data_IF_841368907495
#
_entry.id   IF_841368907495
#
_cell.length_a   1.000
_cell.length_b   1.000
_cell.length_c   1.000
_cell.angle_alpha   90.00
_cell.angle_beta   90.00
_cell.angle_gamma   90.00
#
_symmetry.space_group_name_H-M   'P 1'
#
loop_
_entity.id
_entity.type
_entity.pdbx_description
1 polymer ?
#
# COMPACT_ATOMS: atom_id res chain seq x y z
N UNK A 1 -7.66 -18.95 -21.99
CA UNK A 1 -8.42 -19.37 -20.86
C UNK A 1 -7.36 -18.84 -19.51
N UNK A 2 -8.22 -18.13 -18.49
CA UNK A 2 -7.82 -17.79 -17.34
C UNK A 2 -8.74 -18.22 -16.29
N UNK A 3 -7.97 -18.32 -14.75
CA UNK A 3 -8.27 -18.50 -13.53
C UNK A 3 -8.69 -17.40 -12.54
N UNK A 4 -9.74 -17.49 -11.41
CA UNK A 4 -9.57 -16.57 -10.80
C UNK A 4 -8.73 -16.02 -10.25
N UNK A 5 -7.72 -16.91 -9.44
CA UNK A 5 -5.63 -16.41 -9.38
C UNK A 5 -5.40 -15.03 -9.99
N UNK A 6 -5.92 -15.69 -11.40
CA UNK A 6 -5.19 -14.90 -12.52
C UNK A 6 -5.70 -13.57 -12.30
N UNK A 7 -7.03 -13.08 -12.62
CA UNK A 7 -7.41 -11.65 -12.19
C UNK A 7 -7.33 -11.10 -10.88
N UNK A 8 -6.67 -11.74 -9.67
CA UNK A 8 -6.52 -11.58 -8.45
C UNK A 8 -5.05 -11.12 -8.49
N UNK A 9 -4.38 -11.86 -9.40
CA UNK A 9 -2.64 -11.31 -9.34
C UNK A 9 -2.71 -10.11 -10.73
N UNK A 10 -3.92 -10.09 -11.70
CA UNK A 10 -3.57 -8.60 -12.20
C UNK A 10 -4.20 -7.82 -11.69
N UNK A 11 -5.14 -8.19 -10.67
CA UNK A 11 -5.78 -7.01 -10.42
C UNK A 11 -4.18 -5.91 -8.96
N UNK A 12 -3.72 -6.82 -8.22
CA UNK A 12 -2.87 -6.86 -7.84
C UNK A 12 -1.64 -5.88 -8.30
N UNK A 13 -1.15 -6.56 -9.42
CA UNK A 13 0.06 -6.13 -10.15
C UNK A 13 -0.38 -4.56 -10.89
N UNK A 14 -1.78 -4.46 -11.32
CA UNK A 14 -2.12 -3.07 -12.03
C UNK A 14 -2.08 -2.02 -10.57
N UNK A 15 -2.62 -2.44 -9.63
CA UNK A 15 -2.72 -1.78 -8.45
C UNK A 15 -0.84 -1.01 -7.89
N UNK A 16 0.60 -1.66 -8.53
CA UNK A 16 1.53 -1.76 -8.53
C UNK A 16 2.18 -0.82 -9.26
N UNK A 17 1.66 -0.57 -10.48
CA UNK A 17 2.05 -0.56 -11.84
C UNK A 17 0.92 1.04 -12.28
N UNK A 18 -0.08 0.88 -11.35
CA UNK A 18 -1.43 2.05 -11.77
C UNK A 18 -1.38 3.08 -9.75
N UNK A 19 -0.43 3.31 -9.04
CA UNK A 19 -0.61 3.98 -7.69
C UNK A 19 -1.29 4.63 -7.67
N UNK A 20 -1.79 5.57 -8.75
CA UNK A 20 -3.01 7.03 -8.75
C UNK A 20 -4.28 6.64 -9.47
N UNK A 21 -4.52 5.34 -9.93
CA UNK A 21 -5.53 4.50 -10.88
C UNK A 21 -6.65 3.75 -9.94
N UNK A 22 -7.67 4.33 -9.90
CA UNK A 22 -9.09 3.19 -9.53
C UNK A 22 -9.13 2.30 -10.20
N UNK A 23 -8.65 0.98 -9.70
CA UNK A 23 -9.06 -0.29 -10.29
C UNK A 23 -9.99 -0.90 -9.20
N UNK A 24 -11.09 -1.20 -10.02
CA UNK A 24 -12.43 -1.87 -9.39
C UNK A 24 -11.50 -3.11 -8.79
N UNK A 25 -13.01 -3.32 -7.61
CA UNK A 25 -12.76 -5.09 -6.70
C UNK A 25 -13.31 -5.77 -7.92
N UNK A 26 -12.14 -7.30 -7.65
CA UNK A 26 -12.67 -8.57 -8.23
C UNK A 26 -13.85 -8.99 -7.03
N UNK A 27 -14.66 -9.91 -7.31
CA UNK A 27 -15.84 -10.77 -6.76
C UNK A 27 -14.26 -11.00 -5.47
N UNK A 28 -14.90 -11.73 -4.17
CA UNK A 28 -14.66 -12.07 -3.53
C UNK A 28 -14.47 -13.83 -3.45
N UNK A 29 -13.39 -14.29 -2.90
CA UNK A 29 -13.31 -15.56 -2.80
C UNK A 29 -14.58 -16.14 -1.40
N UNK A 30 -15.19 -17.09 -2.25
CA UNK A 30 -16.25 -17.77 -0.83
C UNK A 30 -15.29 -18.37 0.22
N UNK A 31 -16.05 -17.77 1.39
CA UNK A 31 -15.82 -17.82 2.97
C UNK A 31 -16.00 -19.88 2.88
N UNK A 32 -14.78 -20.33 4.12
CA UNK A 32 -15.07 -21.66 3.48
C UNK A 32 -16.15 -22.32 4.30
N UNK A 33 -17.13 -21.08 5.07
CA UNK A 33 -18.63 -21.56 5.12
C UNK A 33 -19.68 -21.89 4.29
N UNK A 34 -19.31 -20.58 3.08
CA UNK A 34 -20.19 -20.97 1.87
C UNK A 34 -19.71 -21.77 1.19
N UNK A 35 -18.81 -22.76 1.23
CA UNK A 35 -18.16 -23.66 0.36
C UNK A 35 -18.83 -25.32 0.78
N UNK A 36 -19.13 -25.18 2.45
CA UNK A 36 -19.64 -26.32 3.10
C UNK A 36 -21.33 -26.44 3.03
N UNK A 37 -22.14 -25.55 2.64
CA UNK A 37 -23.31 -25.39 2.47
C UNK A 37 -24.04 -25.39 1.19
N UNK A 38 -23.22 -26.10 0.08
CA UNK A 38 -23.31 -26.10 -1.09
C UNK A 38 -24.51 -26.86 -1.37
N UNK A 39 -25.50 -26.21 -2.23
CA UNK A 39 -26.27 -27.21 -3.13
C UNK A 39 -26.23 -26.96 -4.86
N UNK A 40 -25.69 -27.53 -5.75
CA UNK A 40 -25.46 -27.44 -6.76
C UNK A 40 -26.10 -26.12 -7.61
N UNK A 41 -26.95 -25.53 -7.34
CA UNK A 41 -28.05 -24.77 -8.05
C UNK A 41 -27.77 -23.46 -7.66
N UNK A 42 -27.00 -23.58 -6.04
CA UNK A 42 -26.70 -21.86 -5.66
C UNK A 42 -25.36 -21.74 -6.27
N UNK A 43 -24.36 -22.91 -6.51
CA UNK A 43 -23.00 -22.44 -7.29
C UNK A 43 -23.10 -22.19 -8.66
N UNK A 44 -24.03 -22.47 -9.32
CA UNK A 44 -24.37 -22.06 -10.84
C UNK A 44 -24.34 -20.43 -10.48
N UNK A 45 -25.51 -19.65 -9.68
CA UNK A 45 -25.85 -18.51 -10.03
C UNK A 45 -24.60 -17.71 -8.88
N UNK A 46 -23.89 -18.16 -8.55
CA UNK A 46 -22.37 -17.56 -8.29
C UNK A 46 -21.93 -17.38 -9.14
N UNK A 47 -21.20 -18.76 -10.02
CA UNK A 47 -20.50 -18.97 -10.97
C UNK A 47 -21.29 -17.83 -12.04
N UNK A 48 -22.37 -17.34 -12.71
CA UNK A 48 -23.19 -16.41 -13.41
C UNK A 48 -22.34 -15.23 -12.89
N UNK A 49 -23.22 -15.09 -11.39
CA UNK A 49 -22.37 -13.30 -11.07
C UNK A 49 -21.20 -13.70 -10.65
N UNK A 50 -20.15 -14.04 -10.73
CA UNK A 50 -18.79 -14.09 -10.87
C UNK A 50 -18.38 -13.30 -12.59
N UNK A 51 -19.25 -14.28 -13.32
CA UNK A 51 -18.79 -13.87 -15.28
C UNK A 51 -19.04 -12.76 -15.26
N UNK A 52 -20.12 -12.50 -14.76
CA UNK A 52 -20.46 -10.94 -14.79
C UNK A 52 -19.75 -9.89 -14.11
N UNK A 53 -19.51 -10.48 -13.11
CA UNK A 53 -18.27 -8.77 -12.19
C UNK A 53 -16.65 -8.95 -12.87
N UNK A 54 -16.45 -10.42 -13.54
CA UNK A 54 -15.18 -10.58 -14.25
C UNK A 54 -15.45 -9.81 -15.82
N UNK A 55 -16.17 -10.22 -16.48
CA UNK A 55 -16.86 -9.70 -17.52
C UNK A 55 -16.87 -7.61 -17.20
N UNK A 56 -17.63 -6.94 -16.12
CA UNK A 56 -17.58 -5.63 -15.63
C UNK A 56 -16.04 -4.95 -16.01
N UNK A 57 -15.26 -5.90 -14.80
CA UNK A 57 -13.59 -5.79 -14.58
C UNK A 57 -13.16 -5.31 -15.96
N UNK A 58 -13.16 -6.26 -16.96
CA UNK A 58 -12.12 -6.10 -18.19
C UNK A 58 -12.69 -5.31 -18.72
N UNK A 59 -14.00 -5.28 -18.74
CA UNK A 59 -14.71 -3.68 -19.34
C UNK A 59 -14.51 -2.27 -18.94
N UNK A 60 -14.14 -2.22 -17.83
CA UNK A 60 -13.56 -0.72 -16.70
C UNK A 60 -12.22 -1.29 -17.45
N UNK A 61 -11.23 -2.23 -17.20
CA UNK A 61 -9.83 -1.99 -17.57
C UNK A 61 -9.50 -1.69 -19.27
N UNK A 62 -10.78 -2.01 -20.46
CA UNK A 62 -10.16 -1.79 -21.68
C UNK A 62 -10.60 -0.16 -22.02
N UNK A 63 -11.14 0.26 -21.08
CA UNK A 63 -12.31 1.84 -21.28
C UNK A 63 -11.29 2.76 -21.01
N UNK A 64 -9.89 2.45 -20.16
CA UNK A 64 -9.11 3.54 -19.87
C UNK A 64 -7.93 3.27 -20.56
N UNK A 65 -7.15 3.90 -20.63
CA UNK A 65 -6.60 4.71 -22.27
C UNK A 65 -4.88 3.46 -21.82
N UNK A 66 -4.64 3.98 -20.88
CA UNK A 66 -3.42 4.00 -20.22
C UNK A 66 -2.95 2.05 -19.75
N UNK A 67 -4.07 1.90 -19.09
CA UNK A 67 -4.40 0.66 -18.44
C UNK A 67 -4.41 -0.65 -19.61
N UNK A 68 -5.06 -0.12 -21.29
CA UNK A 68 -5.52 -0.69 -22.42
C UNK A 68 -4.02 -1.09 -22.93
N UNK A 69 -3.05 0.01 -22.84
CA UNK A 69 -2.05 0.34 -23.64
C UNK A 69 -0.93 -0.69 -22.66
N UNK A 70 -1.00 -1.03 -21.73
CA UNK A 70 -0.27 -1.54 -20.69
C UNK A 70 -0.03 -3.24 -21.00
N UNK A 71 1.20 -3.17 -20.90
CA UNK A 71 2.24 -4.56 -21.31
C UNK A 71 1.09 -5.33 -20.31
N UNK A 72 0.92 -5.26 -18.97
CA UNK A 72 0.16 -6.51 -18.22
C UNK A 72 -0.73 -6.55 -18.24
N UNK A 73 -1.44 -5.69 -18.90
CA UNK A 73 -3.04 -5.83 -20.01
C UNK A 73 -3.09 -6.81 -20.84
N UNK A 74 -2.51 -5.85 -21.86
CA UNK A 74 -1.70 -6.53 -23.16
C UNK A 74 -1.60 -8.51 -22.64
N UNK A 75 -0.55 -8.31 -22.28
CA UNK A 75 -0.42 -10.05 -21.90
C UNK A 75 -1.45 -10.89 -21.57
N UNK A 76 -1.94 -10.30 -20.27
CA UNK A 76 -3.29 -10.90 -19.39
C UNK A 76 -4.34 -11.29 -20.60
N UNK A 77 -4.60 -10.62 -21.70
CA UNK A 77 -5.82 -10.79 -22.54
C UNK A 77 -4.87 -11.69 -24.16
N UNK A 78 -3.99 -11.63 -24.03
CA UNK A 78 -3.03 -12.35 -24.87
C UNK A 78 -3.11 -14.11 -24.92
N UNK A 79 -3.80 -14.48 -25.86
CA UNK A 79 -4.44 -15.79 -26.46
C UNK A 79 -3.29 -16.77 -26.40
N UNK A 80 -1.95 -16.53 -26.93
CA UNK A 80 -0.35 -17.08 -26.63
C UNK A 80 0.09 -17.48 -25.24
N UNK A 81 -0.30 -16.59 -24.61
CA UNK A 81 0.41 -16.30 -23.15
C UNK A 81 -0.42 -17.79 -22.21
N UNK A 82 -0.23 -18.97 -22.66
CA UNK A 82 -1.78 -19.71 -21.61
C UNK A 82 -1.17 -20.11 -20.41
N UNK A 83 -0.09 -19.83 -19.82
CA UNK A 83 0.12 -19.68 -18.36
C UNK A 83 0.72 -18.61 -17.50
N UNK A 84 -0.61 -18.04 -17.23
CA UNK A 84 -0.50 -16.76 -16.39
C UNK A 84 0.91 -16.66 -15.49
N UNK A 85 1.15 -17.98 -14.52
CA UNK A 85 2.16 -17.77 -13.75
C UNK A 85 3.61 -17.83 -13.99
N UNK A 86 3.92 -18.08 -15.69
CA UNK A 86 5.22 -17.74 -16.63
C UNK A 86 5.10 -16.67 -16.90
N UNK A 87 3.96 -16.08 -16.87
CA UNK A 87 4.29 -14.45 -17.33
C UNK A 87 4.77 -13.52 -16.47
N UNK A 88 4.34 -13.97 -14.75
CA UNK A 88 4.90 -12.90 -13.40
C UNK A 88 6.15 -13.36 -13.44
N UNK A 89 7.02 -14.28 -13.87
CA UNK A 89 8.24 -14.24 -13.76
C UNK A 89 9.34 -13.13 -14.74
N UNK A 90 8.47 -12.43 -15.53
CA UNK A 90 9.27 -11.41 -16.56
C UNK A 90 8.81 -10.42 -15.78
N UNK A 91 9.55 -9.15 -16.48
CA UNK A 91 9.53 -8.11 -16.63
C UNK A 91 7.95 -7.36 -16.87
N UNK A 92 7.53 -6.54 -16.89
CA UNK A 92 7.70 -5.98 -15.51
C UNK A 92 7.10 -6.52 -14.27
N UNK A 93 6.59 -7.63 -14.09
CA UNK A 93 6.52 -7.76 -13.24
C UNK A 93 7.19 -8.53 -11.90
N UNK A 94 8.64 -9.21 -12.68
CA UNK A 94 9.46 -9.05 -10.96
C UNK A 94 10.02 -7.42 -10.69
N UNK A 95 9.93 -6.38 -11.46
CA UNK A 95 10.48 -5.24 -10.88
C UNK A 95 9.59 -4.59 -10.54
N UNK A 96 8.34 -5.12 -10.20
CA UNK A 96 6.93 -4.09 -9.28
C UNK A 96 7.66 -4.16 -7.58
N UNK A 97 6.98 -3.22 -6.87
CA UNK A 97 7.69 -3.21 -5.26
C UNK A 97 6.62 -4.35 -4.59
N UNK A 98 6.87 -4.66 -3.92
CA UNK A 98 6.22 -5.42 -3.01
C UNK A 98 5.99 -4.52 -2.15
N UNK A 99 6.07 -3.21 -1.88
CA UNK A 99 4.95 -2.01 -1.30
C UNK A 99 4.85 -0.80 -2.21
N UNK A 100 3.93 -0.32 -2.12
CA UNK A 100 3.38 0.85 -2.78
C UNK A 100 4.26 1.83 -2.08
N UNK A 101 4.51 2.23 -0.95
CA UNK A 101 4.83 3.37 0.46
C UNK A 101 6.95 3.21 -0.25
N UNK A 102 7.14 2.29 -0.51
CA UNK A 102 8.42 1.88 -0.98
C UNK A 102 8.68 2.01 -2.91
N UNK A 103 7.94 2.97 -3.35
CA UNK A 103 7.90 2.75 -4.73
C UNK A 103 7.22 4.65 -5.58
N UNK A 104 7.86 5.18 -6.48
CA UNK A 104 7.66 6.06 -7.05
C UNK A 104 6.41 5.99 -7.59
N UNK A 105 5.28 7.00 -7.31
CA UNK A 105 3.99 6.84 -8.06
C UNK A 105 4.26 6.88 -9.45
N UNK A 106 5.06 7.83 -10.21
CA UNK A 106 5.13 8.13 -11.19
C UNK A 106 6.09 7.06 -12.20
N UNK A 107 7.12 6.28 -11.51
CA UNK A 107 7.99 4.94 -12.61
C UNK A 107 7.85 4.07 -11.05
N UNK A 108 6.77 3.21 -11.06
CA UNK A 108 6.76 2.17 -10.59
C UNK A 108 7.88 0.71 -10.28
N UNK A 109 8.52 0.64 -11.59
CA UNK A 109 9.32 -0.45 -12.16
C UNK A 109 11.01 0.33 -11.75
N UNK A 110 11.17 2.22 -11.33
CA UNK A 110 12.18 2.17 -11.78
C UNK A 110 13.14 2.26 -10.33
N UNK A 111 14.41 1.70 -9.85
CA UNK A 111 14.80 2.01 -8.60
C UNK A 111 15.48 3.36 -8.44
N UNK A 112 14.79 3.19 -6.74
CA UNK A 112 15.14 4.63 -5.97
C UNK A 112 15.74 4.99 -5.06
N UNK A 113 16.49 5.80 -5.05
CA UNK A 113 17.76 5.73 -3.83
C UNK A 113 17.45 6.68 -2.73
N UNK A 114 16.10 7.26 -2.80
CA UNK A 114 15.37 7.32 -1.37
C UNK A 114 14.28 6.36 -0.25
N UNK A 115 14.51 5.08 -0.82
CA UNK A 115 13.50 3.89 -0.37
C UNK A 115 14.81 3.12 1.03
N UNK A 116 16.00 3.83 0.75
CA UNK A 116 16.56 3.11 1.94
C UNK A 116 16.51 3.99 3.07
N UNK A 117 16.07 5.19 3.37
CA UNK A 117 15.80 6.57 4.16
C UNK A 117 14.75 6.36 5.28
N UNK A 118 13.99 5.69 3.93
CA UNK A 118 11.95 6.02 4.53
C UNK A 118 11.50 4.80 5.04
N UNK A 119 10.93 5.09 6.49
CA UNK A 119 10.33 4.42 6.89
C UNK A 119 8.83 4.53 6.66
N UNK A 120 8.35 3.14 7.11
CA UNK A 120 6.64 3.17 7.17
C UNK A 120 5.60 3.88 7.88
N UNK A 121 5.37 4.44 7.67
CA UNK A 121 3.94 5.40 8.33
C UNK A 121 2.96 3.97 9.26
N UNK A 122 2.60 3.79 10.26
CA UNK A 122 1.90 3.05 10.71
C UNK A 122 0.36 3.82 10.49
N UNK A 123 -0.62 3.15 10.13
CA UNK A 123 -1.72 3.32 9.93
C UNK A 123 -2.68 4.61 11.06
N UNK A 124 -2.41 3.93 12.13
CA UNK A 124 -2.36 4.75 13.13
C UNK A 124 -2.38 6.65 13.40
N UNK A 125 -1.27 6.67 12.38
CA UNK A 125 -0.65 8.25 12.35
C UNK A 125 -2.27 8.80 11.88
N UNK A 126 -2.66 8.32 10.84
CA UNK A 126 -3.70 8.98 10.00
C UNK A 126 -4.51 9.86 10.78
N UNK A 127 -4.68 9.70 12.30
CA UNK A 127 -5.80 10.95 12.63
C UNK A 127 -4.73 11.86 13.60
N UNK A 128 -3.54 11.70 13.63
CA UNK A 128 -2.81 12.85 14.30
C UNK A 128 -2.41 13.82 13.47
N UNK A 129 -2.06 13.45 12.32
CA UNK A 129 -1.54 14.54 11.32
C UNK A 129 -2.24 15.22 10.14
N UNK A 130 -2.90 16.39 9.98
CA UNK A 130 -3.07 17.17 9.09
C UNK A 130 -1.86 18.79 8.54
N UNK A 131 -2.33 18.09 6.94
CA UNK A 131 -1.66 19.71 6.94
C UNK A 131 -2.48 20.55 5.60
N UNK A 132 -1.95 21.64 5.39
CA UNK A 132 -2.93 22.14 5.19
C UNK A 132 -3.89 22.25 3.75
N UNK A 133 -2.96 21.65 3.01
CA UNK A 133 -3.30 20.66 1.69
C UNK A 133 -4.60 19.57 1.82
N UNK A 134 -4.49 18.53 2.89
CA UNK A 134 -5.03 17.71 2.64
C UNK A 134 -6.46 18.15 3.84
N UNK A 135 -6.69 19.50 4.65
CA UNK A 135 -7.57 20.01 5.01
C UNK A 135 -8.20 20.86 3.99
N UNK A 136 -7.96 21.38 3.09
CA UNK A 136 -8.57 22.07 1.98
C UNK A 136 -9.49 21.75 0.41
N UNK A 137 -8.36 19.77 0.13
CA UNK A 137 -8.35 19.43 -1.09
C UNK A 137 -9.17 17.70 -0.06
N UNK A 138 -8.49 17.33 -0.04
CA UNK A 138 -8.78 16.00 0.26
C UNK A 138 -9.40 15.31 1.35
N UNK A 139 -10.04 16.64 2.69
CA UNK A 139 -10.67 15.96 3.67
C UNK A 139 -12.34 16.60 2.66
N UNK A 140 -12.66 17.23 2.51
CA UNK A 140 -13.61 17.39 1.75
C UNK A 140 -14.10 16.28 0.87
N UNK A 141 -13.62 15.79 0.04
CA UNK A 141 -13.43 14.79 -1.16
C UNK A 141 -13.65 13.80 -0.09
N UNK A 142 -13.09 13.54 0.94
CA UNK A 142 -13.25 12.28 1.83
C UNK A 142 -14.73 12.02 2.88
N UNK A 143 -15.37 13.03 2.95
CA UNK A 143 -16.59 13.53 3.14
C UNK A 143 -17.42 13.43 2.60
N UNK A 144 -17.16 13.51 1.18
CA UNK A 144 -18.28 13.45 -0.14
C UNK A 144 -18.37 12.06 -0.18
N UNK A 145 -17.06 11.37 -0.89
CA UNK A 145 -17.69 10.07 -1.03
C UNK A 145 -17.65 8.99 0.68
N UNK A 146 -17.54 9.54 1.94
CA UNK A 146 -18.46 8.35 3.07
C UNK A 146 -19.79 8.80 2.92
N UNK A 147 -20.17 9.93 2.99
CA UNK A 147 -21.89 10.26 2.84
C UNK A 147 -22.05 9.99 1.50
N UNK A 148 -21.24 9.86 0.27
CA UNK A 148 -22.20 8.95 -0.95
C UNK A 148 -22.09 7.64 -0.79
N UNK A 149 -20.76 7.03 0.22
CA UNK A 149 -21.04 5.42 0.52
C UNK A 149 -21.88 5.36 1.55
N UNK A 150 -22.38 6.18 2.90
CA UNK A 150 -23.66 5.74 3.50
C UNK A 150 -24.50 5.58 2.68
N UNK A 151 -25.35 6.55 2.22
CA UNK A 151 -26.26 6.56 0.84
C UNK A 151 -26.43 5.20 -0.19
N UNK A 152 -25.63 5.03 -0.78
CA UNK A 152 -25.06 3.36 -1.15
C UNK A 152 -25.46 2.35 -0.37
N UNK A 153 -25.06 2.49 0.76
CA UNK A 153 -25.55 1.29 2.35
C UNK A 153 -26.98 1.39 2.21
N UNK A 154 -27.37 1.96 2.33
CA UNK A 154 -28.92 2.52 2.49
C UNK A 154 -29.54 1.64 1.40
N UNK A 155 -29.68 2.20 0.51
CA UNK A 155 -30.09 1.68 -1.30
C UNK A 155 -29.68 0.04 -1.13
N UNK A 156 -28.47 0.00 -0.79
CA UNK A 156 -28.36 -1.76 -1.05
C UNK A 156 -29.40 -2.23 -0.02
N UNK A 157 -29.34 -1.83 1.18
CA UNK A 157 -30.42 -2.79 2.34
C UNK A 157 -30.92 -2.60 1.97
N UNK A 158 -31.70 -1.43 1.65
CA UNK A 158 -33.41 -1.28 0.50
C UNK A 158 -33.51 -2.55 -0.40
N UNK A 159 -32.82 -2.20 -1.29
CA UNK A 159 -32.78 -3.47 -2.86
C UNK A 159 -32.40 -4.80 -1.80
N UNK A 160 -31.79 -5.76 -1.07
CA UNK A 160 -31.70 -7.11 0.10
C UNK A 160 -32.95 -6.82 0.32
N UNK A 161 -33.74 -5.67 1.32
CA UNK A 161 -35.28 -6.39 1.45
C UNK A 161 -36.33 -6.58 0.20
N UNK A 162 -36.45 -6.00 -0.50
CA UNK A 162 -37.15 -5.70 -1.59
C UNK A 162 -36.76 -7.12 -2.80
N UNK A 163 -35.91 -7.62 -2.18
CA UNK A 163 -35.47 -8.90 -3.09
C UNK A 163 -36.30 -10.10 -2.47
N UNK A 164 -35.86 -9.71 -0.93
CA UNK A 164 -36.28 -10.82 0.40
C UNK A 164 -37.88 -10.68 0.12
N UNK A 165 -38.56 -9.76 0.19
CA UNK A 165 -40.06 -9.27 0.44
C UNK A 165 -40.82 -10.39 -1.25
N UNK A 166 -39.84 -10.05 -2.45
CA UNK A 166 -40.83 -10.39 -3.57
C UNK A 166 -40.56 -12.20 -3.75
N UNK A 167 -39.18 -12.64 -3.19
CA UNK A 167 -39.14 -13.97 -3.19
C UNK A 167 -39.87 -15.33 -1.72
N UNK A 168 -40.22 -13.70 -0.96
CA UNK A 168 -41.68 -14.47 0.34
C UNK A 168 -43.21 -14.83 -0.65
N UNK A 169 -43.62 -13.27 -1.39
CA UNK A 169 -44.65 -13.46 -2.01
C UNK A 169 -44.43 -14.60 -3.07
N UNK A 170 -43.39 -14.50 -3.84
CA UNK A 170 -43.27 -15.87 -5.19
C UNK A 170 -43.35 -17.44 -4.09
N UNK A 171 -42.74 -17.71 -3.13
CA UNK A 171 -43.28 -18.67 -2.60
C UNK A 171 -45.06 -18.48 -1.73
N UNK A 172 -45.23 -17.92 -1.50
CA UNK A 172 -46.92 -17.47 -1.18
C UNK A 172 -48.27 -17.74 -2.28
N UNK A 173 -47.37 -17.42 -3.58
CA UNK A 173 -47.82 -17.61 -4.47
C UNK A 173 -47.71 -18.86 -5.56
N UNK A 174 -46.84 -19.74 -5.30
CA UNK A 174 -46.50 -21.47 -5.54
C UNK A 174 -47.66 -22.27 -4.61
N UNK A 175 -47.80 -22.09 -3.13
CA UNK A 175 -48.41 -22.19 -2.57
C UNK A 175 -49.76 -21.92 -2.71
N UNK A 176 -50.31 -21.09 -3.37
CA UNK A 176 -51.92 -20.11 -3.43
C UNK A 176 -52.23 -21.22 -4.93
N UNK A 177 -51.30 -21.15 -5.99
CA UNK A 177 -51.39 -21.67 -7.09
C UNK A 177 -51.69 -23.75 -6.83
N UNK A 178 -50.76 -24.20 -6.56
CA UNK A 178 -51.09 -25.46 -5.89
C UNK A 178 -52.33 -25.76 -4.96
N UNK A 179 -52.67 -24.88 -4.38
CA UNK A 179 -53.98 -24.89 -3.33
C UNK A 179 -55.09 -24.96 -4.41
N UNK A 180 -54.99 -24.09 -5.53
CA UNK A 180 -56.39 -23.75 -6.50
C UNK A 180 -56.09 -24.91 -7.11
N UNK A 181 -55.27 -25.30 -7.71
CA UNK A 181 -55.13 -26.48 -8.53
C UNK A 181 -55.59 -27.88 -7.75
N UNK A 182 -55.36 -27.70 -6.54
CA UNK A 182 -55.69 -28.66 -5.77
C UNK A 182 -57.47 -28.74 -5.52
N UNK A 183 -57.93 -27.46 -5.42
CA UNK A 183 -59.46 -27.08 -5.30
C UNK A 183 -60.45 -27.54 -6.41
N UNK A 184 -59.57 -27.25 -7.75
CA UNK A 184 -59.90 -27.29 -8.61
C UNK A 184 -60.44 -29.00 -9.12
N UNK A 185 -59.50 -29.52 -8.47
CA UNK A 185 -59.83 -31.22 -8.90
C UNK A 185 -61.44 -32.18 -7.90
N UNK A 186 -61.20 -30.93 -6.80
CA UNK A 186 -62.61 -31.27 -6.02
C UNK A 186 -63.83 -30.92 -6.52
N UNK A 187 -63.94 -30.03 -7.27
CA UNK A 187 -65.13 -28.85 -7.69
C UNK A 187 -65.60 -29.09 -8.75
N UNK A 188 -64.56 -29.83 -9.78
CA UNK A 188 -64.47 -30.21 -10.89
C UNK A 188 -65.00 -28.83 -11.97
N UNK A 189 -64.58 -27.71 -11.57
CA UNK A 189 -64.63 -26.12 -11.56
C UNK A 189 -63.30 -25.93 -12.56
N UNK A 190 -64.00 -25.50 -13.83
CA UNK A 190 -62.54 -24.91 -15.25
C UNK A 190 -62.46 -23.73 -15.12
N UNK A 191 -62.89 -23.07 -14.48
CA UNK A 191 -62.73 -21.50 -13.60
C UNK A 191 -61.81 -21.47 -12.97
N UNK A 192 -61.86 -22.36 -11.37
CA UNK A 192 -60.72 -22.53 -10.33
C UNK A 192 -59.58 -23.01 -10.95
N UNK A 193 -59.52 -24.15 -11.91
CA UNK A 193 -58.11 -24.44 -12.87
C UNK A 193 -57.20 -22.85 -13.60
N UNK A 194 -58.63 -21.99 -14.22
CA UNK A 194 -57.71 -21.16 -14.70
C UNK A 194 -57.29 -20.37 -13.91
N UNK A 195 -57.54 -19.68 -12.78
CA UNK A 195 -57.69 -18.78 -11.47
C UNK A 195 -55.77 -19.68 -11.33
N UNK A 196 -55.69 -20.96 -11.13
CA UNK A 196 -54.55 -21.37 -10.53
C UNK A 196 -53.11 -21.12 -11.53
N UNK A 197 -53.55 -21.17 -12.79
CA UNK A 197 -53.20 -21.45 -14.17
C UNK A 197 -52.29 -19.79 -14.73
N UNK A 198 -53.47 -18.55 -14.06
CA UNK A 198 -52.95 -17.59 -13.72
C UNK A 198 -52.20 -17.03 -12.76
N UNK A 199 -52.24 -17.67 -11.70
CA UNK A 199 -51.33 -17.42 -10.30
C UNK A 199 -49.84 -18.03 -10.93
N UNK A 200 -49.72 -19.15 -11.25
CA UNK A 200 -48.67 -19.81 -11.98
C UNK A 200 -48.14 -18.98 -13.43
N UNK A 201 -48.60 -18.54 -13.66
CA UNK A 201 -47.84 -17.83 -14.52
C UNK A 201 -47.55 -16.23 -14.20
N UNK A 202 -48.27 -15.60 -13.15
CA UNK A 202 -47.32 -14.40 -12.52
C UNK A 202 -46.43 -14.76 -11.74
N UNK A 203 -46.32 -15.77 -10.80
CA UNK A 203 -45.03 -16.52 -9.44
C UNK A 203 -44.20 -16.32 -10.66
N UNK A 204 -44.24 -17.31 -12.03
CA UNK A 204 -43.15 -17.37 -13.03
C UNK A 204 -42.54 -15.61 -13.41
N UNK A 205 -43.35 -15.31 -13.28
CA UNK A 205 -43.15 -13.74 -14.26
C UNK A 205 -42.24 -12.82 -13.21
N UNK A 206 -42.97 -13.16 -11.94
CA UNK A 206 -42.17 -12.45 -10.48
C UNK A 206 -40.52 -12.54 -10.44
N UNK A 207 -40.66 -14.72 -10.68
CA UNK A 207 -39.27 -14.79 -10.97
C UNK A 207 -38.16 -14.38 -12.10
N UNK A 208 -38.73 -14.10 -13.19
CA UNK A 208 -38.18 -13.31 -13.65
C UNK A 208 -37.61 -11.88 -13.87
N UNK A 209 -38.84 -11.15 -13.21
CA UNK A 209 -38.53 -9.92 -12.78
C UNK A 209 -37.48 -9.54 -11.56
N UNK A 210 -37.37 -10.78 -10.26
CA UNK A 210 -36.01 -10.48 -9.36
C UNK A 210 -35.01 -11.31 -10.33
N UNK A 211 -34.79 -12.04 -11.08
CA UNK A 211 -33.78 -11.98 -11.83
C UNK A 211 -33.10 -10.64 -12.09
N UNK A 212 -33.18 -10.34 -13.46
CA UNK A 212 -33.89 -8.91 -13.74
C UNK A 212 -33.44 -8.06 -12.86
N UNK A 213 -34.01 -7.38 -12.09
CA UNK A 213 -33.71 -6.28 -10.70
C UNK A 213 -32.40 -6.73 -10.22
N UNK A 214 -32.22 -8.02 -9.40
CA UNK A 214 -30.80 -8.53 -9.42
C UNK A 214 -29.75 -7.98 -9.99
N UNK A 215 -29.32 -8.42 -11.70
CA UNK A 215 -28.45 -8.19 -12.55
C UNK A 215 -28.42 -6.96 -12.72
N UNK A 216 -29.57 -6.53 -13.17
CA UNK A 216 -29.35 -4.80 -13.73
C UNK A 216 -29.79 -3.39 -12.76
N UNK A 217 -30.10 -3.97 -10.80
CA UNK A 217 -30.18 -2.92 -10.66
C UNK A 217 -29.50 -3.03 -8.85
N UNK A 218 -29.60 -4.45 -8.23
CA UNK A 218 -28.79 -4.80 -6.97
C UNK A 218 -27.05 -4.90 -7.45
N UNK A 219 -27.17 -5.72 -8.62
CA UNK A 219 -25.54 -5.89 -8.47
C UNK A 219 -24.54 -4.27 -9.08
N UNK A 220 -25.39 -3.56 -10.07
CA UNK A 220 -24.49 -1.89 -10.31
C UNK A 220 -24.22 -1.45 -8.62
N UNK A 221 -25.22 -1.70 -7.82
CA UNK A 221 -25.61 -0.68 -6.92
C UNK A 221 -24.56 -1.21 -5.40
N UNK A 222 -23.80 -2.39 -6.03
CA UNK A 222 -22.86 -3.17 -4.73
C UNK A 222 -21.65 -2.46 -5.70
N UNK A 223 -21.27 -2.42 -6.78
CA UNK A 223 -20.26 -2.01 -7.48
C UNK A 223 -20.08 -0.74 -7.21
N UNK A 224 -21.40 0.15 -7.11
CA UNK A 224 -21.07 1.57 -6.82
C UNK A 224 -20.62 1.92 -5.59
N UNK A 225 -20.75 1.14 -4.53
CA UNK A 225 -20.23 1.20 -3.15
C UNK A 225 -19.14 0.16 -3.27
N UNK A 226 -18.32 -0.63 -4.12
CA UNK A 226 -17.40 -0.65 -4.01
C UNK A 226 -15.89 0.39 -4.34
N UNK A 227 -16.15 0.78 -5.20
CA UNK A 227 -15.90 1.75 -6.16
C UNK A 227 -15.70 2.75 -4.86
N UNK A 228 -16.58 3.52 -3.77
CA UNK A 228 -16.20 4.28 -3.02
C UNK A 228 -15.72 4.03 -1.97
N UNK A 229 -15.12 2.78 -1.73
CA UNK A 229 -14.28 1.92 -0.99
C UNK A 229 -12.90 2.18 -1.38
N UNK A 230 -12.47 1.71 -2.56
CA UNK A 230 -11.56 2.18 -3.53
C UNK A 230 -10.91 3.24 -3.46
N UNK A 231 -11.74 4.24 -3.61
CA UNK A 231 -11.69 5.93 -3.66
C UNK A 231 -10.67 6.08 -2.67
N UNK A 232 -11.41 5.80 -1.11
CA UNK A 232 -11.26 6.17 -0.25
C UNK A 232 -10.07 5.30 0.68
N UNK A 233 -9.70 4.25 -0.12
CA UNK A 233 -8.43 3.33 -0.10
C UNK A 233 -6.94 3.92 -0.81
N UNK A 234 -7.31 4.66 -1.55
CA UNK A 234 -6.89 5.95 -2.27
C UNK A 234 -6.14 6.94 -1.67
N UNK A 235 -7.45 7.61 -1.14
CA UNK A 235 -7.13 9.08 -0.21
C UNK A 235 -5.90 8.34 0.85
N UNK A 236 -6.85 7.27 1.50
CA UNK A 236 -5.66 6.96 2.40
C UNK A 236 -4.17 6.67 2.17
N UNK A 237 -3.81 6.07 0.60
CA UNK A 237 -2.61 5.91 0.52
C UNK A 237 -2.04 7.38 0.41
N UNK A 238 -2.37 7.99 -0.01
CA UNK A 238 -1.90 9.52 -0.55
C UNK A 238 -2.02 10.07 1.14
N UNK A 239 -2.77 10.16 1.83
CA UNK A 239 -2.38 10.88 3.04
C UNK A 239 -1.18 9.72 3.90
N UNK A 240 -1.08 8.34 3.71
CA UNK A 240 0.05 7.80 4.52
C UNK A 240 1.73 8.46 3.20
N UNK A 241 1.38 8.23 2.25
CA UNK A 241 2.60 9.12 1.59
C UNK A 241 2.83 10.37 2.18
N UNK A 242 2.07 11.13 2.49
CA UNK A 242 2.37 12.70 2.93
C UNK A 242 3.12 12.60 3.78
N UNK A 243 2.66 11.75 5.63
CA UNK A 243 3.15 10.96 6.72
C UNK A 243 4.80 11.03 6.38
N UNK A 244 4.68 10.46 5.60
CA UNK A 244 6.03 9.46 4.81
C UNK A 244 6.69 10.45 4.74
N UNK A 245 6.90 11.69 3.57
CA UNK A 245 7.76 12.68 3.90
C UNK A 245 7.50 13.53 4.83
N UNK A 246 6.76 13.88 5.88
CA UNK A 246 7.05 14.75 7.08
C UNK A 246 7.79 14.31 8.10
N UNK A 247 7.60 12.72 8.09
CA UNK A 247 8.75 11.95 8.94
C UNK A 247 10.35 12.09 8.38
N UNK A 248 10.62 11.71 7.25
CA UNK A 248 11.28 11.89 5.87
C UNK A 248 12.01 13.64 6.69
N UNK A 249 11.56 14.47 6.81
CA UNK A 249 12.07 15.99 6.75
C UNK A 249 12.20 16.34 8.11
N UNK A 250 11.80 15.60 8.85
CA UNK A 250 12.06 15.24 10.58
C UNK A 250 13.28 14.58 10.88
N UNK A 251 13.63 13.59 9.70
CA UNK A 251 15.32 13.03 10.09
C UNK A 251 16.12 13.62 9.34
N UNK A 252 15.99 14.18 8.18
CA UNK A 252 16.98 15.13 7.83
C UNK A 252 16.98 16.71 8.72
N UNK A 253 16.06 16.83 9.14
CA UNK A 253 16.48 18.55 10.02
C UNK A 253 17.29 18.08 11.42
N UNK A 254 16.43 16.92 12.12
CA UNK A 254 17.39 16.05 13.25
C UNK A 254 19.22 16.26 13.16
N UNK A 255 19.50 15.70 11.77
CA UNK A 255 20.95 15.58 11.36
C UNK A 255 21.62 16.97 10.58
N UNK A 256 20.62 17.60 10.24
CA UNK A 256 21.17 19.20 9.99
C UNK A 256 21.38 19.76 11.63
N UNK A 257 20.68 19.69 12.25
CA UNK A 257 20.77 19.91 13.73
C UNK A 257 22.31 19.54 14.13
N UNK A 258 22.41 18.20 14.53
CA UNK A 258 23.60 17.51 15.05
C UNK A 258 24.94 18.25 14.13
N UNK A 259 24.92 18.00 12.84
CA UNK A 259 25.90 18.76 12.14
C UNK A 259 26.46 20.16 12.75
N UNK A 260 25.07 20.94 12.59
CA UNK A 260 25.33 22.32 12.99
C UNK A 260 26.25 22.41 14.67
N UNK A 261 25.87 21.52 15.38
CA UNK A 261 25.91 21.38 16.63
C UNK A 261 27.25 21.06 16.73
N UNK A 262 27.82 19.96 15.55
CA UNK A 262 29.59 19.88 15.65
C UNK A 262 30.65 20.64 14.84
N UNK A 263 29.54 21.61 14.02
CA UNK A 263 30.54 22.73 13.49
C UNK A 263 30.70 23.62 14.21
N UNK A 264 30.02 24.32 15.21
CA UNK A 264 29.58 25.37 16.43
C UNK A 264 30.67 24.80 17.39
N UNK A 265 30.65 23.64 18.05
CA UNK A 265 31.92 22.86 19.07
C UNK A 265 33.16 23.24 18.30
N UNK A 266 33.56 22.89 17.52
CA UNK A 266 34.69 22.64 16.84
C UNK A 266 35.16 23.76 16.45
N UNK A 267 34.35 25.29 16.08
CA UNK A 267 34.46 26.59 15.97
C UNK A 267 35.20 27.13 17.12
N UNK A 268 34.50 26.30 18.38
CA UNK A 268 34.62 26.95 19.63
C UNK A 268 36.05 26.58 19.75
N UNK A 269 36.34 24.95 20.30
CA UNK A 269 37.62 24.55 20.43
C UNK A 269 38.56 24.98 19.59
N UNK A 270 38.20 25.46 18.24
CA UNK A 270 39.41 26.16 17.26
C UNK A 270 39.58 27.06 17.65
N UNK A 271 38.74 28.01 17.74
CA UNK A 271 39.05 29.22 18.66
C UNK A 271 40.03 29.75 20.31
N UNK A 272 39.31 27.90 21.00
CA UNK A 272 40.20 28.05 22.49
C UNK A 272 41.74 27.87 22.34
N UNK A 273 41.32 26.77 20.95
CA UNK A 273 43.43 26.29 20.88
C UNK A 273 43.96 27.51 20.28
N UNK A 274 43.77 28.81 19.37
CA UNK A 274 44.18 29.55 18.72
C UNK A 274 44.79 30.67 20.16
N UNK A 275 43.62 30.60 20.83
CA UNK A 275 43.88 31.47 21.95
C UNK A 275 44.71 30.82 22.95
N UNK A 276 44.83 30.04 23.18
CA UNK A 276 45.71 29.14 23.80
C UNK A 276 47.42 29.19 23.45
N UNK A 277 47.47 29.02 22.02
CA UNK A 277 48.59 29.30 21.30
C UNK A 277 49.25 30.76 21.52
N UNK A 278 48.27 31.79 21.34
CA UNK A 278 48.72 32.80 21.65
C UNK A 278 49.11 33.07 22.85
N UNK A 279 48.32 33.04 23.74
CA UNK A 279 48.42 33.28 25.13
C UNK A 279 50.01 31.97 25.79
N UNK A 280 50.27 31.11 25.14
CA UNK A 280 51.38 30.52 25.34
C UNK A 280 52.73 30.86 24.38
N UNK A 281 52.24 31.68 23.61
CA UNK A 281 53.55 32.95 23.48
C UNK A 281 54.04 33.90 23.82
N UNK A 282 52.46 34.11 24.61
CA UNK A 282 52.63 36.34 25.42
C UNK A 282 53.48 35.16 27.09
N UNK A 283 53.48 34.71 27.14
CA UNK A 283 53.35 33.81 29.11
C UNK A 283 54.51 32.94 28.70
N UNK A 284 55.35 32.58 29.72
CA UNK A 284 56.22 31.32 29.40
C UNK A 284 55.47 30.42 30.75
N UNK A 285 54.56 30.63 31.26
CA UNK A 285 54.04 29.58 32.65
C UNK A 285 52.66 29.25 32.04
N UNK A 286 52.05 29.55 31.01
CA UNK A 286 50.63 29.06 30.25
C UNK A 286 51.53 28.01 29.09
N UNK A 287 52.60 28.52 28.54
CA UNK A 287 53.54 27.27 27.55
C UNK A 287 53.75 26.10 28.38
N UNK A 288 54.38 26.44 29.33
CA UNK A 288 54.65 25.10 30.30
C UNK A 288 53.12 23.89 30.61
N UNK A 289 52.02 25.03 31.01
CA UNK A 289 51.16 24.22 30.95
C UNK A 289 50.12 23.82 29.91
N UNK A 290 50.55 24.04 29.07
CA UNK A 290 50.36 23.57 27.59
C UNK A 290 51.02 22.24 27.19
N UNK A 291 52.43 22.44 27.15
CA UNK A 291 53.15 21.40 27.40
C UNK A 291 53.01 20.62 27.69
N UNK A 292 52.61 20.50 29.54
CA UNK A 292 52.58 19.17 30.06
C UNK A 292 50.66 18.60 29.44
N UNK A 293 49.65 19.12 29.36
CA UNK A 293 48.67 18.79 28.65
C UNK A 293 48.91 17.81 27.46
N UNK A 294 49.86 18.48 26.49
CA UNK A 294 49.91 17.89 25.59
C UNK A 294 50.78 16.54 25.88
N UNK A 295 52.35 16.37 26.66
CA UNK A 295 52.50 15.33 27.31
C UNK A 295 51.93 14.05 27.78
N UNK A 296 50.41 14.58 28.75
CA UNK A 296 49.19 13.53 28.87
C UNK A 296 48.60 13.31 28.31
N UNK A 297 48.49 14.11 27.28
CA UNK A 297 47.65 13.43 26.06
C UNK A 297 48.27 12.72 25.38
N UNK A 298 49.78 12.48 25.07
CA UNK A 298 50.40 11.56 24.54
C UNK A 298 50.30 10.36 25.18
N UNK A 299 50.80 10.35 26.94
CA UNK A 299 50.86 9.12 27.69
C UNK A 299 49.00 8.40 27.49
N UNK A 300 48.22 8.90 27.32
CA UNK A 300 46.52 8.16 26.93
C UNK A 300 46.88 7.44 25.45
N UNK A 301 47.49 8.27 24.54
CA UNK A 301 47.22 7.17 23.72
C UNK A 301 48.39 6.24 23.16
N UNK A 302 49.70 6.35 24.31
CA UNK A 302 50.60 5.39 23.97
C UNK A 302 50.10 3.95 24.98
N UNK A 303 49.00 4.33 26.01
CA UNK A 303 48.30 3.27 26.95
C UNK A 303 47.07 2.46 26.41
N UNK A 304 46.73 3.32 25.44
CA UNK A 304 45.60 2.04 24.46
C UNK A 304 46.31 1.59 23.54
N UNK A 305 47.73 1.82 23.37
CA UNK A 305 48.37 0.77 22.29
C UNK A 305 48.69 -0.63 22.94
N UNK A 306 49.01 -0.14 24.55
CA UNK A 306 50.06 -0.97 25.03
C UNK A 306 48.88 -2.46 25.77
N UNK A 307 47.93 -1.50 26.06
CA UNK A 307 46.93 -2.58 26.43
C UNK A 307 46.26 -3.59 25.75
N UNK A 308 46.56 -3.73 24.31
CA UNK A 308 46.21 -4.91 23.31
C UNK A 308 47.42 -5.44 22.95
N UNK A 309 48.76 -5.65 24.21
CA UNK A 309 49.65 -6.27 23.85
C UNK A 309 50.49 -7.43 25.15
N UNK A 310 49.81 -7.55 26.12
CA UNK A 310 49.83 -8.67 26.66
C UNK A 310 49.44 -9.56 27.55
N UNK A 311 48.43 -10.33 27.13
CA UNK A 311 48.20 -11.98 27.51
C UNK A 311 48.67 -13.11 26.86
N UNK A 312 50.02 -13.78 27.32
CA UNK A 312 50.09 -14.91 26.99
C UNK A 312 51.36 -15.08 27.66
N UNK A 313 51.44 -16.05 28.78
CA UNK A 313 52.26 -16.98 28.99
C UNK A 313 52.17 -18.26 29.54
N UNK A 314 52.15 -19.20 28.70
CA UNK A 314 53.01 -20.28 29.03
C UNK A 314 52.09 -21.80 30.30
N UNK A 315 52.20 -22.40 29.45
CA UNK A 315 51.69 -23.99 29.98
C UNK A 315 51.89 -24.90 29.28
N UNK A 316 53.04 -25.80 28.50
CA UNK A 316 53.64 -26.98 27.77
C UNK A 316 52.68 -28.30 27.48
N UNK A 317 52.94 -28.45 25.95
CA UNK A 317 53.38 -30.12 25.29
C UNK A 317 52.81 -30.45 24.05
N UNK A 318 54.15 -30.07 23.73
CA UNK A 318 54.29 -31.44 22.35
C UNK A 318 53.26 -31.65 21.80
N UNK A 319 53.50 -31.49 19.97
CA UNK A 319 54.23 -32.70 19.21
C UNK A 319 53.88 -32.19 17.57
N UNK A 320 55.38 -32.34 17.31
CA UNK A 320 56.01 -32.53 15.43
C UNK A 320 54.56 -32.17 14.15
N UNK A 321 54.60 -31.54 13.51
CA UNK A 321 54.96 -31.12 12.10
C UNK A 321 54.60 -32.48 10.78
N UNK A 322 54.16 -32.85 9.72
CA UNK A 322 54.37 -31.37 8.71
C UNK A 322 53.26 -31.18 7.93
N UNK A 323 53.47 -29.80 6.82
CA UNK A 323 53.09 -29.80 5.37
C UNK A 323 51.90 -29.99 4.86
N UNK A 324 51.74 -28.87 4.23
CA UNK A 324 51.93 -28.78 2.70
C UNK A 324 51.05 -27.17 2.33
N UNK A 325 51.92 -26.42 1.41
CA UNK A 325 51.81 -25.44 0.67
C UNK A 325 50.37 -24.65 -0.08
N UNK A 326 50.77 -23.81 -0.23
CA UNK A 326 50.68 -23.05 -1.56
C UNK A 326 50.09 -21.89 -1.41
N UNK A 327 49.94 -20.57 -2.37
CA UNK A 327 50.00 -19.28 -2.18
C UNK A 327 48.63 -18.95 -2.60
N UNK A 328 48.54 -17.50 -2.62
CA UNK A 328 47.64 -16.90 -3.29
C UNK A 328 45.86 -16.35 -3.30
N UNK A 329 45.25 -15.86 -2.72
CA UNK A 329 44.38 -14.61 -3.50
C UNK A 329 44.15 -13.85 -2.23
N UNK A 330 44.26 -12.45 -2.21
CA UNK A 330 43.57 -10.99 -1.55
C UNK A 330 41.88 -11.25 -2.25
N UNK A 331 40.75 -11.64 -0.83
CA UNK A 331 39.47 -11.05 -1.23
C UNK A 331 39.83 -9.75 -0.47
N UNK A 332 39.22 -9.02 -0.82
CA UNK A 332 38.34 -7.20 -0.14
C UNK A 332 37.37 -7.89 1.00
N UNK A 333 36.91 -6.85 2.16
CA UNK A 333 36.57 -7.42 2.48
C UNK A 333 34.52 -6.34 2.85
N UNK A 334 34.10 -7.77 1.82
CA UNK A 334 32.72 -8.01 2.90
C UNK A 334 31.51 -6.76 3.06
N UNK A 335 30.68 -6.97 2.18
CA UNK A 335 29.55 -5.46 2.50
C UNK A 335 28.34 -6.34 2.50
N UNK A 336 28.08 -7.86 3.47
CA UNK A 336 26.87 -8.49 3.51
C UNK A 336 26.64 -9.26 4.71
N UNK A 337 26.59 -8.62 5.90
CA UNK A 337 25.84 -9.14 7.39
C UNK A 337 25.47 -8.04 8.19
N UNK A 338 24.78 -6.73 7.50
CA UNK A 338 23.99 -5.68 8.44
C UNK A 338 22.83 -5.57 8.56
N UNK A 339 21.78 -6.58 7.72
CA UNK A 339 20.23 -6.53 7.42
C UNK A 339 19.96 -7.57 8.12
N UNK A 340 19.98 -7.93 8.77
CA UNK A 340 18.81 -9.51 9.30
C UNK A 340 17.46 -8.79 10.37
N UNK A 341 16.03 -9.16 9.92
CA UNK A 341 15.21 -9.07 9.96
C UNK A 341 14.62 -9.44 11.51
N UNK A 342 14.07 -7.76 11.92
CA UNK A 342 13.36 -8.16 12.97
C UNK A 342 12.29 -7.35 13.23
N UNK A 343 11.01 -7.94 13.32
CA UNK A 343 10.13 -6.49 13.52
C UNK A 343 9.43 -6.01 14.97
N UNK A 344 10.15 -5.07 15.13
CA UNK A 344 10.02 -4.64 15.93
C UNK A 344 9.86 -2.78 15.21
N UNK A 345 8.78 -1.80 15.98
CA UNK A 345 8.25 -0.89 15.91
C UNK A 345 9.50 0.60 16.23
N UNK A 346 9.64 1.35 15.56
CA UNK A 346 9.91 2.60 15.72
C UNK A 346 11.52 2.28 16.29
N UNK A 347 12.40 2.43 16.13
CA UNK A 347 13.75 3.20 15.92
C UNK A 347 14.81 2.56 14.74
N UNK A 348 14.47 3.03 13.45
CA UNK A 348 15.52 2.83 12.59
C UNK A 348 17.66 3.17 13.79
N UNK A 349 17.86 2.16 13.25
CA UNK A 349 18.94 1.72 14.53
C UNK A 349 20.14 3.22 13.90
N UNK A 350 19.79 3.86 15.02
CA UNK A 350 21.54 4.89 14.93
C UNK A 350 22.09 3.74 15.78
N UNK A 351 23.65 3.32 15.26
CA UNK A 351 24.63 3.18 15.63
C UNK A 351 25.23 4.58 17.14
N UNK A 352 24.68 4.72 18.47
CA UNK A 352 24.65 5.23 18.93
C UNK A 352 25.64 6.51 19.00
N UNK A 353 25.33 7.41 19.06
CA UNK A 353 26.10 8.59 18.08
C UNK A 353 27.10 8.52 19.29
N UNK A 354 28.39 8.99 19.80
CA UNK A 354 29.24 9.38 21.04
C UNK A 354 28.52 10.62 21.03
N UNK A 355 28.45 10.91 22.55
CA UNK A 355 28.09 12.19 22.90
C UNK A 355 29.13 13.22 22.22
N UNK A 356 28.94 14.34 21.88
CA UNK A 356 30.14 15.19 21.04
C UNK A 356 31.09 16.13 21.86
N UNK A 357 30.96 16.16 23.06
CA UNK A 357 32.13 16.25 24.40
C UNK A 357 33.06 14.72 24.57
N UNK A 358 32.55 14.16 24.31
CA UNK A 358 33.50 12.69 24.21
C UNK A 358 34.15 12.31 23.18
N UNK A 359 34.07 13.10 21.89
CA UNK A 359 35.06 12.88 20.85
C UNK A 359 35.87 13.32 20.51
N UNK A 360 36.51 13.25 19.63
CA UNK A 360 38.16 13.65 19.45
C UNK A 360 38.02 14.80 18.47
N UNK A 361 38.65 15.76 17.96
CA UNK A 361 38.46 16.66 17.15
C UNK A 361 38.78 15.78 15.68
N UNK A 362 39.39 14.95 15.52
CA UNK A 362 39.54 14.11 14.19
C UNK A 362 38.23 13.22 14.14
N UNK A 363 37.80 12.42 15.12
CA UNK A 363 36.47 12.40 15.24
C UNK A 363 35.45 12.66 14.62
N UNK A 364 35.13 14.65 15.31
CA UNK A 364 33.92 15.59 15.12
C UNK A 364 34.41 15.73 13.60
N UNK A 365 35.41 15.63 13.31
CA UNK A 365 36.10 16.29 11.76
C UNK A 365 35.33 15.66 10.90
N UNK A 366 35.82 13.98 10.91
CA UNK A 366 35.62 12.77 10.39
C UNK A 366 33.89 12.57 10.01
N UNK A 367 33.05 12.56 11.15
CA UNK A 367 31.97 12.61 11.33
C UNK A 367 31.04 13.70 10.66
N UNK A 368 31.53 15.15 10.48
CA UNK A 368 31.24 16.52 9.68
C UNK A 368 30.99 16.09 8.49
N UNK A 369 32.16 15.76 7.85
CA UNK A 369 32.49 15.19 6.56
C UNK A 369 31.26 14.19 5.74
N UNK A 370 31.00 13.14 7.10
CA UNK A 370 30.45 11.99 6.69
C UNK A 370 28.95 12.71 6.42
N UNK A 371 28.71 13.15 7.86
CA UNK A 371 27.53 13.75 7.56
C UNK A 371 27.32 14.69 6.73
N UNK A 372 27.81 15.71 6.51
CA UNK A 372 27.50 16.47 4.94
C UNK A 372 27.32 15.87 3.76
N UNK A 373 28.06 14.89 3.57
CA UNK A 373 27.98 14.14 2.39
C UNK A 373 26.52 13.29 2.30
N UNK A 374 26.11 12.96 3.37
CA UNK A 374 25.31 11.95 3.15
C UNK A 374 23.80 13.21 3.63
N UNK A 375 23.64 14.25 3.71
CA UNK A 375 22.57 15.11 3.96
C UNK A 375 22.63 15.91 2.38
N UNK A 376 23.97 15.78 1.50
CA UNK A 376 23.33 16.41 0.26
C UNK A 376 22.57 15.07 -0.59
N UNK A 377 23.21 13.61 -0.19
CA UNK A 377 22.11 12.67 -0.96
C UNK A 377 21.14 12.88 -0.25
N UNK A 378 20.66 12.74 1.43
CA UNK A 378 19.57 12.83 1.45
C UNK A 378 18.29 14.39 1.06
N UNK A 379 18.99 15.02 0.83
CA UNK A 379 18.79 16.22 -0.16
C UNK A 379 17.80 16.30 -1.11
N UNK A 380 18.52 15.47 -2.37
CA UNK A 380 18.32 15.09 -3.36
C UNK A 380 17.09 14.28 -3.27
N UNK A 381 17.18 13.12 -2.37
CA UNK A 381 16.15 12.37 -1.96
C UNK A 381 14.72 12.64 -1.33
N UNK A 382 14.82 13.83 -0.82
CA UNK A 382 14.06 14.63 -0.09
C UNK A 382 12.89 16.30 -1.55
N UNK A 383 13.79 16.55 -2.29
CA UNK A 383 13.67 16.90 -3.60
C UNK A 383 12.60 15.71 -4.64
N UNK A 384 13.14 14.72 -4.65
CA UNK A 384 12.71 13.86 -5.62
C UNK A 384 10.70 13.12 -4.85
N UNK A 385 10.95 12.63 -3.17
CA UNK A 385 9.91 12.55 -2.67
C UNK A 385 8.76 13.60 -2.59
N UNK A 386 9.17 14.75 -2.66
CA UNK A 386 8.45 16.25 -2.32
C UNK A 386 7.37 15.99 -3.91
N UNK A 387 8.42 15.89 -5.10
CA UNK A 387 8.06 15.74 -6.55
C UNK A 387 6.77 14.82 -6.64
N UNK A 388 7.21 13.71 -6.36
CA UNK A 388 6.28 12.24 -6.73
C UNK A 388 5.45 12.55 -5.72
N UNK A 389 5.35 13.30 -4.51
CA UNK A 389 4.05 13.57 -3.33
C UNK A 389 3.45 14.47 -4.45
N UNK A 390 3.65 15.90 -4.92
CA UNK A 390 2.98 16.74 -6.02
C UNK A 390 2.16 16.14 -6.91
N UNK A 391 2.92 15.56 -7.74
CA UNK A 391 2.19 14.21 -8.72
C UNK A 391 1.50 13.14 -8.65
N UNK A 392 1.51 12.69 -7.43
CA UNK A 392 0.23 11.53 -6.74
C UNK A 392 -0.85 12.78 -6.51
N UNK A 393 -0.37 13.92 -5.35
CA UNK A 393 -1.75 14.68 -5.33
C UNK A 393 -2.44 14.99 -6.37
N UNK A 394 -1.64 15.94 -7.15
CA UNK A 394 -2.76 16.12 -8.64
C UNK A 394 -3.50 15.17 -9.38
N UNK A 395 -2.83 13.73 -9.73
CA UNK A 395 -3.23 12.96 -10.46
C UNK A 395 -4.69 12.29 -9.81
N UNK A 396 -4.43 11.78 -8.48
CA UNK A 396 -5.46 11.33 -7.44
C UNK A 396 -6.37 12.45 -6.90
N UNK A 397 -6.39 13.71 -6.91
CA UNK A 397 -7.20 14.83 -7.28
C UNK A 397 -8.30 14.61 -8.62
N UNK A 398 -7.51 14.54 -9.69
CA UNK A 398 -8.16 14.54 -10.56
C UNK A 398 -8.84 13.46 -11.22
N UNK A 399 -8.69 12.22 -10.94
CA UNK A 399 -8.89 10.22 -10.48
C UNK A 399 -10.34 10.48 -9.87
N UNK A 400 -9.57 11.06 -9.06
CA UNK A 400 -11.02 11.04 -7.60
C UNK A 400 -12.28 11.67 -8.02
N UNK A 401 -12.07 13.23 -8.63
CA UNK A 401 -13.16 13.72 -9.37
C UNK A 401 -13.79 13.29 -10.55
N UNK A 402 -12.74 12.80 -11.35
CA UNK A 402 -13.19 12.07 -13.01
C UNK A 402 -14.23 10.77 -12.29
N UNK A 403 -13.84 9.75 -10.93
CA UNK A 403 -14.83 8.59 -10.45
C UNK A 403 -15.75 9.18 -10.07
N UNK A 404 -16.13 10.75 -9.56
CA UNK A 404 -17.33 10.77 -8.67
C UNK A 404 -18.30 11.64 -9.97
N UNK A 405 -17.69 11.83 -10.97
CA UNK A 405 -18.41 12.00 -12.06
C UNK A 405 -19.09 10.89 -12.55
N UNK A 406 -18.23 10.23 -12.75
CA UNK A 406 -18.47 8.61 -13.23
C UNK A 406 -19.59 8.19 -12.34
N UNK A 407 -20.15 7.84 -10.85
CA UNK A 407 -20.79 7.54 -10.28
C UNK A 407 -22.11 8.22 -9.96
N UNK A 408 -22.15 9.94 -10.36
CA UNK A 408 -23.31 10.19 -10.40
C UNK A 408 -23.94 10.05 -11.34
N UNK A 409 -23.03 9.62 -12.94
CA UNK A 409 -24.21 9.52 -14.48
C UNK A 409 -24.49 7.91 -14.03
N UNK A 410 -23.67 7.59 -13.43
CA UNK A 410 -24.16 5.79 -13.41
C UNK A 410 -25.27 5.65 -12.22
N UNK A 411 -25.30 6.06 -10.95
CA UNK A 411 -26.43 6.46 -10.30
C UNK A 411 -27.79 6.62 -11.42
N UNK A 412 -27.40 8.00 -11.94
CA UNK A 412 -28.91 8.52 -12.64
C UNK A 412 -29.34 7.22 -13.60
N UNK A 413 -28.35 6.78 -14.33
CA UNK A 413 -28.40 5.60 -14.74
C UNK A 413 -29.22 4.26 -14.63
N UNK A 414 -28.69 4.26 -12.95
CA UNK A 414 -29.33 2.97 -12.26
C UNK A 414 -31.10 3.29 -12.03
N UNK A 415 -31.27 4.27 -11.58
CA UNK A 415 -32.72 4.99 -11.79
C UNK A 415 -33.24 4.75 -12.75
N UNK A 416 -33.11 5.11 -13.75
CA UNK A 416 -33.85 5.26 -15.23
C UNK A 416 -34.02 3.74 -15.48
N UNK A 417 -33.00 3.03 -15.14
CA UNK A 417 -33.21 1.27 -15.91
C UNK A 417 -34.10 0.88 -14.72
N UNK A 418 -34.14 1.22 -13.23
CA UNK A 418 -35.01 0.57 -12.09
C UNK A 418 -36.44 1.28 -12.36
N UNK A 419 -36.24 2.53 -13.23
CA UNK A 419 -38.30 2.87 -13.81
C UNK A 419 -38.57 1.97 -14.52
N UNK A 420 -37.81 1.41 -15.53
CA UNK A 420 -38.15 0.59 -16.80
C UNK A 420 -38.12 -0.65 -16.10
N UNK A 421 -37.56 -0.94 -15.35
CA UNK A 421 -38.11 -2.62 -14.57
C UNK A 421 -38.95 -2.28 -14.05
N UNK A 422 -39.53 -1.37 -13.26
CA UNK A 422 -40.77 -1.23 -12.79
C UNK A 422 -42.29 -1.58 -13.93
N UNK A 423 -41.79 -0.53 -15.19
CA UNK A 423 -43.07 -0.32 -16.22
C UNK A 423 -42.81 -1.67 -16.76
N UNK A 424 -41.87 -3.01 -17.18
CA UNK A 424 -41.93 -3.69 -17.17
C UNK A 424 -42.87 -4.81 -16.49
N UNK A 425 -42.46 -4.71 -15.34
CA UNK A 425 -43.36 -5.22 -14.42
C UNK A 425 -45.12 -5.04 -13.97
N UNK A 426 -45.64 -4.01 -14.13
CA UNK A 426 -46.65 -3.09 -14.23
C UNK A 426 -47.55 -3.44 -15.56
N UNK A 427 -46.73 -3.87 -16.52
CA UNK A 427 -47.20 -4.00 -17.79
C UNK A 427 -47.88 -5.80 -17.73
#
# INVERSE_FOLDING_TARGET
>A
RRRYSDFHSLRINLLKFFPTKIIPLIPEKHSFKDIINRSDNRDNLIIDFRKRKFNNFLKYLNNDDDIRSCIIFQKFIDPDERVWLEVLQYAPFTLLPSNLLLSSPSNPTGANPYYSYLSIPPVGSLKSFDSKLNREIFKPLECKFNNLKMELNNLNKISLQIENNLRELVAKKIELGGNFNVFSLFDNNSLVEKIGQSIDSDFINLEIFIKNFIINFKEPLQDLKNQCHVVMNLLTFRKLKEIQLHYFKNTVLKRQNRTKLLIETENSNSKLSIALKKGAEDSPTIAEAVRRLELKKHKKINNNIRDNNYNEEYGTRDFYNPENSSIKRRKNPKWKNLFGSSNNTGELGYAASKNINSMSSAERLNEIVYNIQELGELQKCLTMLTDDLKFLSCEIEKNVLKEYFKIKFKIFELMKIFEKILMIYCK
#
